data_IF_587235604838
#
_entry.id   IF_587235604838
#
_cell.length_a   1.000
_cell.length_b   1.000
_cell.length_c   1.000
_cell.angle_alpha   90.00
_cell.angle_beta   90.00
_cell.angle_gamma   90.00
#
_symmetry.space_group_name_H-M   'P 1'
#
loop_
_entity.id
_entity.type
_entity.pdbx_description
1 polymer ?
#
# COMPACT_ATOMS: atom_id res chain seq x y z
N UNK A 1 5.32 8.97 7.52
CA UNK A 1 5.89 9.05 5.82
C UNK A 1 7.13 10.71 6.09
N UNK A 2 8.10 10.69 5.76
CA UNK A 2 9.19 11.88 5.54
C UNK A 2 8.17 13.26 5.37
N UNK A 3 7.49 13.26 4.12
CA UNK A 3 6.50 14.10 3.88
C UNK A 3 5.25 13.95 3.87
N UNK A 4 4.53 14.46 4.26
CA UNK A 4 2.61 14.81 4.34
C UNK A 4 2.16 14.18 2.91
N UNK A 5 1.14 13.56 3.11
CA UNK A 5 0.08 13.39 1.77
C UNK A 5 -1.35 13.88 2.47
N UNK A 6 -1.77 15.10 1.53
CA UNK A 6 -2.61 15.72 2.18
C UNK A 6 -3.04 16.16 3.37
N UNK A 7 -1.91 16.64 4.03
CA UNK A 7 -1.55 17.34 5.56
C UNK A 7 -1.70 16.45 6.11
N UNK A 8 -1.72 14.94 5.71
CA UNK A 8 -1.86 13.75 6.78
C UNK A 8 -0.05 13.32 7.07
N UNK A 9 0.27 12.53 7.88
CA UNK A 9 1.74 11.53 8.23
C UNK A 9 1.15 10.31 8.40
N UNK A 10 0.19 9.95 8.91
CA UNK A 10 -0.30 8.56 9.43
C UNK A 10 -1.93 8.34 9.22
N UNK A 11 -2.60 7.38 9.26
CA UNK A 11 -3.84 6.33 9.25
C UNK A 11 -4.23 7.10 7.79
N UNK A 12 -2.94 7.16 6.49
CA UNK A 12 -3.72 7.42 5.18
C UNK A 12 -4.83 6.41 4.61
N UNK A 13 -5.77 6.49 4.07
CA UNK A 13 -7.05 5.89 3.41
C UNK A 13 -6.94 6.06 1.84
N UNK A 14 -7.46 5.73 1.27
CA UNK A 14 -8.03 5.88 -0.31
C UNK A 14 -8.37 7.55 -0.75
N UNK A 15 -9.02 8.14 -0.12
CA UNK A 15 -8.92 9.36 -0.34
C UNK A 15 -8.42 10.12 -0.11
N UNK A 16 -6.99 10.17 0.99
CA UNK A 16 -6.04 11.06 0.87
C UNK A 16 -4.99 10.60 0.02
N UNK A 17 -4.93 9.76 -0.83
CA UNK A 17 -3.98 9.20 -2.00
C UNK A 17 -4.88 9.98 -2.99
N UNK A 18 -6.57 10.12 -3.17
CA UNK A 18 -7.25 10.80 -4.38
C UNK A 18 -7.26 12.51 -4.18
N UNK A 19 -7.53 13.12 -2.89
CA UNK A 19 -6.99 13.77 -3.11
C UNK A 19 -5.47 14.74 -2.85
N UNK A 20 -4.85 13.63 -3.27
CA UNK A 20 -3.11 14.18 -3.26
C UNK A 20 -2.68 14.12 -4.66
N UNK A 21 -3.29 13.11 -5.24
CA UNK A 21 -3.22 13.23 -6.81
C UNK A 21 -4.20 14.08 -7.54
N UNK A 22 -5.26 14.62 -7.51
CA UNK A 22 -5.94 15.59 -8.11
C UNK A 22 -5.36 16.81 -7.79
N UNK A 23 -5.33 17.19 -6.62
CA UNK A 23 -3.99 18.85 -6.24
C UNK A 23 -2.80 18.71 -6.90
N UNK A 24 -2.69 17.41 -7.32
CA UNK A 24 -1.25 17.06 -8.01
C UNK A 24 -1.82 17.03 -9.59
N UNK A 25 -2.68 17.28 -10.00
CA UNK A 25 -2.89 17.03 -11.24
C UNK A 25 -3.16 15.79 -12.10
N UNK A 26 -2.97 15.22 -11.28
CA UNK A 26 -3.27 13.27 -11.87
C UNK A 26 -5.18 12.91 -11.33
N UNK A 27 -5.26 12.66 -12.29
CA UNK A 27 -6.99 11.93 -12.23
C UNK A 27 -7.07 10.51 -11.44
N UNK A 28 -8.35 10.48 -11.12
CA UNK A 28 -8.15 9.01 -10.65
C UNK A 28 -7.95 7.18 -11.32
N UNK A 29 -8.03 7.74 -12.76
CA UNK A 29 -7.82 6.72 -13.08
C UNK A 29 -6.29 6.40 -13.37
N UNK A 30 -5.23 7.34 -13.08
CA UNK A 30 -4.42 6.95 -12.83
C UNK A 30 -3.56 5.95 -10.77
N UNK A 31 -4.49 6.70 -10.26
CA UNK A 31 -4.17 6.44 -8.90
C UNK A 31 -4.87 5.04 -8.88
N UNK A 32 -5.90 4.83 -9.41
CA UNK A 32 -6.58 3.57 -9.88
C UNK A 32 -5.98 2.04 -10.15
N UNK A 33 -4.74 2.49 -11.47
CA UNK A 33 -4.32 1.73 -11.87
C UNK A 33 -2.66 1.34 -11.70
N UNK A 34 -2.35 2.61 -10.90
CA UNK A 34 -1.24 2.47 -9.93
C UNK A 34 -2.00 1.55 -8.67
N UNK A 35 -2.41 1.48 -8.00
CA UNK A 35 -3.26 0.72 -6.78
C UNK A 35 -3.43 -0.74 -7.22
N UNK A 36 -3.71 -1.26 -8.57
CA UNK A 36 -4.01 -2.24 -9.40
C UNK A 36 -2.51 -3.09 -9.51
N UNK A 37 -1.27 -2.31 -9.80
CA UNK A 37 -0.31 -2.80 -9.88
C UNK A 37 0.12 -3.12 -8.42
N UNK A 38 0.03 -2.81 -7.52
CA UNK A 38 0.41 -3.40 -5.73
C UNK A 38 -0.66 -4.56 -5.47
N UNK A 39 -1.86 -4.62 -6.10
CA UNK A 39 -3.20 -5.66 -5.86
C UNK A 39 -2.16 -6.90 -7.03
N UNK A 40 -1.80 -6.53 -8.07
CA UNK A 40 -0.87 -7.68 -8.67
C UNK A 40 0.50 -8.27 -8.24
N UNK A 41 1.34 -7.17 -7.77
CA UNK A 41 2.37 -7.60 -6.95
C UNK A 41 2.72 -8.06 -5.86
N UNK A 42 1.24 -8.00 -5.19
CA UNK A 42 1.40 -8.97 -3.90
C UNK A 42 1.60 -10.35 -3.31
N UNK A 43 1.22 -11.51 -4.23
CA UNK A 43 1.68 -12.36 -4.89
C UNK A 43 3.35 -12.78 -4.66
N UNK A 44 3.91 -11.80 -5.18
CA UNK A 44 5.02 -11.56 -5.51
C UNK A 44 5.92 -11.20 -4.69
N UNK A 45 5.20 -9.99 -3.45
CA UNK A 45 5.85 -9.74 -2.52
C UNK A 45 5.73 -10.95 -1.24
N UNK A 46 4.89 -11.68 -1.57
CA UNK A 46 4.59 -12.66 -0.21
C UNK A 46 5.58 -13.69 -0.81
N UNK A 47 5.74 -14.16 -1.89
CA UNK A 47 6.53 -15.35 -2.72
C UNK A 47 8.47 -15.15 -2.24
N UNK A 48 8.38 -13.71 -2.41
CA UNK A 48 9.65 -12.92 -1.74
C UNK A 48 10.18 -12.86 -0.43
N UNK A 49 8.94 -12.47 0.29
CA UNK A 49 9.22 -12.56 2.06
C UNK A 49 8.92 -14.61 2.38
N UNK A 50 8.63 -14.96 1.78
CA UNK A 50 8.64 -16.67 2.16
C UNK A 50 10.06 -17.42 1.90
N UNK A 51 10.84 -17.00 0.53
CA UNK A 51 11.99 -17.16 0.55
C UNK A 51 12.78 -16.11 1.18
N UNK A 52 13.09 -15.14 1.62
CA UNK A 52 14.01 -14.43 2.58
C UNK A 52 14.32 -15.49 3.73
N UNK A 53 15.97 -14.72 4.61
CA UNK A 53 16.43 -15.26 5.75
C UNK A 53 15.07 -14.46 6.80
N UNK A 54 14.32 -14.18 6.43
CA UNK A 54 13.83 -13.43 7.91
C UNK A 54 13.26 -14.51 8.67
N UNK A 55 13.35 -14.55 10.12
CA UNK A 55 12.34 -15.39 10.86
C UNK A 55 11.13 -15.76 10.50
N UNK A 56 10.65 -16.99 10.92
CA UNK A 56 9.14 -17.09 10.97
C UNK A 56 8.25 -16.43 11.75
N UNK A 57 8.56 -15.36 12.38
CA UNK A 57 8.50 -14.65 13.66
C UNK A 57 8.20 -13.43 12.44
N UNK A 58 9.03 -13.01 12.16
CA UNK A 58 8.80 -11.55 11.71
C UNK A 58 8.24 -11.81 10.40
N UNK A 59 8.36 -12.74 9.49
CA UNK A 59 7.60 -12.86 8.66
C UNK A 59 6.06 -13.20 8.94
N UNK A 60 5.48 -13.90 9.69
CA UNK A 60 4.24 -13.59 10.19
C UNK A 60 3.73 -11.84 10.36
N UNK A 61 5.06 -11.27 11.13
CA UNK A 61 4.55 -9.80 11.52
C UNK A 61 4.43 -9.19 10.02
N UNK A 62 5.10 -9.33 9.44
CA UNK A 62 4.97 -8.34 7.68
C UNK A 62 3.82 -8.78 6.81
N UNK A 63 3.64 -9.94 6.90
CA UNK A 63 2.52 -10.48 6.53
C UNK A 63 1.16 -10.09 6.95
N UNK A 64 0.65 -9.76 8.56
CA UNK A 64 0.18 -8.85 8.86
C UNK A 64 -0.44 -7.66 8.40
N UNK A 65 0.79 -6.92 8.30
CA UNK A 65 1.53 -5.93 8.37
C UNK A 65 1.30 -5.49 6.47
N UNK A 66 1.26 -6.24 5.69
CA UNK A 66 0.93 -6.27 4.60
C UNK A 66 -0.95 -6.39 4.44
N UNK A 67 -1.14 -7.26 5.08
CA UNK A 67 -2.45 -7.53 4.73
C UNK A 67 -3.66 -6.12 5.21
N UNK A 68 -3.12 -5.62 6.64
CA UNK A 68 -3.73 -4.80 7.21
C UNK A 68 -3.71 -3.19 6.20
N UNK A 69 -2.29 -3.16 5.43
CA UNK A 69 -2.13 -1.65 4.71
C UNK A 69 -3.30 -2.20 3.05
N UNK A 70 -3.29 -3.36 2.89
CA UNK A 70 -4.08 -3.81 1.46
C UNK A 70 -5.71 -3.12 2.17
N UNK A 71 -5.66 -3.81 3.14
CA UNK A 71 -7.41 -3.40 3.89
C UNK A 71 -7.61 -2.19 4.06
N UNK A 72 -6.27 -1.35 4.57
CA UNK A 72 -6.48 -0.35 4.82
C UNK A 72 -6.53 1.19 3.53
N UNK A 73 -5.95 0.68 2.69
CA UNK A 73 -6.65 1.27 1.07
C UNK A 73 -7.93 0.51 0.52
N UNK A 74 -8.53 -0.49 0.74
CA UNK A 74 -9.92 -1.10 0.14
C UNK A 74 -9.16 -1.69 -0.98
N UNK A 75 -8.22 -2.30 -1.18
CA UNK A 75 -7.86 -3.37 -2.23
C UNK A 75 -7.56 -4.43 -1.59
N UNK A 76 -8.83 -5.43 -1.24
CA UNK A 76 -9.08 -6.71 -0.51
C UNK A 76 -9.93 -7.08 -1.83
#
# INVERSE_FOLDING_TARGET
>A
LALTLNAKKRKLNYNDFLAAYENGGLNKKVLNNTLELFQYCKPEMEAVLEKSFVSEKYKGNYYTLLNNRFKQLGLE
#
